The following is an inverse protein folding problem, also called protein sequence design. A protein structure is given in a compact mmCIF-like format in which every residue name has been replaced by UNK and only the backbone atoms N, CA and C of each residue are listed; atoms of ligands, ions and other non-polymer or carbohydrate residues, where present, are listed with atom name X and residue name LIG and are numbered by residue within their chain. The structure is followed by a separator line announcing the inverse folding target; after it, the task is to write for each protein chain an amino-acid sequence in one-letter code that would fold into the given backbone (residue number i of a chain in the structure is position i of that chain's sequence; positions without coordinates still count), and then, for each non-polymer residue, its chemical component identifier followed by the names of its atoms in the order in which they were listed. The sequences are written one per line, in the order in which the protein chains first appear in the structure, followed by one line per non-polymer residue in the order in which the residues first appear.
data_IF_654578068215
#
_entry.id   IF_654578068215
#
_cell.length_a   1.000
_cell.length_b   1.000
_cell.length_c   1.000
_cell.angle_alpha   90.00
_cell.angle_beta   90.00
_cell.angle_gamma   90.00
#
_symmetry.space_group_name_H-M   'P 1'
#
loop_
_entity.id
_entity.type
_entity.pdbx_description
1 polymer ?
#
# COMPACT_ATOMS: atom_id res chain seq x y z
N UNK A 1 35.27 25.93 -7.47
CA UNK A 1 35.31 24.26 -7.71
C UNK A 1 33.92 23.39 -7.09
N UNK A 2 33.01 23.51 -7.36
CA UNK A 2 31.20 23.49 -6.84
C UNK A 2 31.29 21.80 -7.27
N UNK A 3 31.19 21.04 -6.20
CA UNK A 3 31.25 20.14 -6.21
C UNK A 3 29.26 19.35 -6.57
N UNK A 4 29.46 19.13 -7.20
CA UNK A 4 27.51 18.42 -7.56
C UNK A 4 27.85 17.12 -6.84
N UNK A 5 27.05 16.99 -6.22
CA UNK A 5 26.25 15.75 -5.27
C UNK A 5 25.64 15.01 -6.28
N UNK A 6 25.73 14.03 -5.75
CA UNK A 6 25.59 12.84 -7.46
C UNK A 6 23.86 12.62 -7.14
N UNK A 7 23.67 13.29 -8.34
CA UNK A 7 21.82 12.90 -8.42
C UNK A 7 22.05 11.23 -8.78
N UNK A 8 20.84 10.57 -7.53
CA UNK A 8 21.18 9.02 -7.66
C UNK A 8 20.08 8.80 -9.27
N UNK A 9 21.12 8.20 -10.16
CA UNK A 9 20.00 7.99 -11.18
C UNK A 9 18.73 6.62 -11.07
N UNK A 10 17.87 7.38 -10.54
CA UNK A 10 16.48 6.63 -10.34
C UNK A 10 16.17 5.44 -11.67
N UNK A 11 16.58 4.54 -12.01
CA UNK A 11 16.11 3.89 -13.16
C UNK A 11 14.92 4.12 -13.68
N UNK A 12 14.45 3.89 -15.01
CA UNK A 12 13.30 4.79 -15.37
C UNK A 12 11.85 3.55 -15.42
N UNK A 13 12.51 2.29 -14.46
CA UNK A 13 11.25 1.24 -14.20
C UNK A 13 11.04 1.80 -12.61
N UNK A 14 11.86 2.06 -11.60
CA UNK A 14 11.59 2.36 -10.87
C UNK A 14 10.86 3.65 -10.95
N UNK A 15 11.02 4.90 -11.79
CA UNK A 15 10.30 6.30 -11.91
C UNK A 15 9.22 6.10 -12.25
N UNK A 16 8.37 5.04 -12.98
CA UNK A 16 7.17 4.69 -14.13
C UNK A 16 6.76 3.98 -12.35
N UNK A 17 7.24 3.13 -11.50
CA UNK A 17 6.93 2.53 -10.71
C UNK A 17 6.45 3.53 -9.42
N UNK A 18 7.22 4.84 -8.98
CA UNK A 18 7.08 5.27 -8.28
C UNK A 18 5.75 6.55 -8.65
N UNK A 19 5.27 6.76 -9.91
CA UNK A 19 4.46 7.55 -10.46
C UNK A 19 3.19 6.52 -10.62
N UNK A 20 3.25 5.43 -10.77
CA UNK A 20 2.28 4.25 -10.99
C UNK A 20 1.64 4.50 -9.05
N UNK A 21 2.47 4.65 -8.53
CA UNK A 21 2.46 4.52 -6.52
C UNK A 21 2.68 5.68 -6.40
N UNK A 22 2.35 6.84 -7.36
CA UNK A 22 1.99 8.41 -6.70
C UNK A 22 0.59 8.64 -5.29
N UNK A 23 0.58 8.83 -4.54
CA UNK A 23 0.00 9.16 -2.76
C UNK A 23 -1.66 9.25 -3.34
N UNK A 24 -1.94 10.34 -4.38
CA UNK A 24 -2.94 10.75 -4.83
C UNK A 24 -4.16 9.96 -5.53
N UNK A 25 -3.71 8.53 -6.05
CA UNK A 25 -3.87 7.64 -7.04
C UNK A 25 -4.00 6.15 -6.06
N UNK A 26 -2.94 5.98 -5.57
CA UNK A 26 -3.20 4.33 -4.71
C UNK A 26 -3.74 3.92 -3.53
N UNK A 27 -3.92 5.96 -2.44
CA UNK A 27 -4.98 5.53 -1.20
C UNK A 27 -6.65 4.31 -1.67
N UNK A 28 -7.15 4.78 -2.64
CA UNK A 28 -8.24 3.54 -3.11
C UNK A 28 -7.70 2.47 -3.68
N UNK A 29 -6.85 1.90 -4.18
CA UNK A 29 -6.25 0.83 -5.07
C UNK A 29 -5.72 0.03 -3.95
N UNK A 30 -4.80 0.56 -2.75
CA UNK A 30 -4.38 -0.04 -1.62
C UNK A 30 -5.73 -0.76 -0.77
N UNK A 31 -6.91 0.20 -0.42
CA UNK A 31 -8.21 -0.30 0.20
C UNK A 31 -8.46 -1.60 -0.85
N UNK A 32 -8.47 -1.29 -1.96
CA UNK A 32 -9.04 -2.18 -2.97
C UNK A 32 -8.30 -3.49 -2.50
N UNK A 33 -6.81 -3.73 -2.70
CA UNK A 33 -5.79 -5.06 -2.70
C UNK A 33 -6.13 -5.09 -0.81
N UNK A 34 -6.44 -4.15 0.14
CA UNK A 34 -6.34 -5.02 1.32
C UNK A 34 -7.87 -5.78 1.73
N UNK A 35 -8.40 -5.20 0.82
CA UNK A 35 -10.49 -6.03 0.91
C UNK A 35 -10.13 -7.13 0.13
N UNK A 36 -9.57 -7.13 -1.38
CA UNK A 36 -9.51 -8.39 -1.58
C UNK A 36 -9.02 -9.41 -1.30
N UNK A 37 -7.45 -8.93 -1.04
CA UNK A 37 -7.03 -9.68 0.69
C UNK A 37 -7.66 -11.07 1.69
N UNK A 38 -8.36 -9.65 2.43
CA UNK A 38 -8.66 -10.30 3.46
C UNK A 38 -10.05 -11.28 2.93
N UNK A 39 -11.01 -10.90 1.59
CA UNK A 39 -12.35 -11.87 0.69
C UNK A 39 -11.57 -13.18 0.67
N UNK A 40 -10.11 -13.04 0.36
CA UNK A 40 -9.36 -14.31 0.02
C UNK A 40 -8.95 -14.80 1.01
N UNK A 41 -8.60 -14.72 2.18
CA UNK A 41 -8.30 -15.14 3.68
C UNK A 41 -9.25 -15.69 3.86
N UNK A 42 -10.93 -15.15 3.75
CA UNK A 42 -12.27 -15.81 4.11
C UNK A 42 -12.32 -16.54 3.24
N UNK A 43 -11.98 -16.95 2.25
CA UNK A 43 -12.61 -17.78 1.23
C UNK A 43 -11.81 -19.18 1.31
N UNK A 44 -10.32 -18.99 2.04
CA UNK A 44 -9.37 -20.08 2.36
C UNK A 44 -9.96 -20.27 3.32
N UNK A 45 -10.30 -19.65 4.32
CA UNK A 45 -10.70 -20.00 5.89
C UNK A 45 -11.60 -21.07 5.91
N UNK A 46 -12.91 -20.66 4.71
CA UNK A 46 -14.36 -21.23 4.93
C UNK A 46 -13.79 -22.86 3.87
N UNK A 47 -12.85 -22.98 2.88
CA UNK A 47 -12.32 -23.84 2.58
C UNK A 47 -11.86 -25.00 2.87
N UNK A 48 -11.11 -24.18 4.06
CA UNK A 48 -10.32 -24.91 4.91
C UNK A 48 -11.04 -25.88 6.21
N UNK A 49 -12.10 -24.77 6.45
CA UNK A 49 -13.25 -25.31 7.48
C UNK A 49 -13.65 -26.35 6.59
N UNK A 50 -13.89 -27.03 5.56
CA UNK A 50 -14.96 -27.64 4.75
C UNK A 50 -14.24 -28.59 4.35
N UNK A 51 -12.18 -28.38 4.46
CA UNK A 51 -11.43 -29.35 4.00
C UNK A 51 -11.40 -30.62 5.22
N UNK A 52 -12.00 -30.09 6.66
CA UNK A 52 -11.75 -31.16 7.62
C UNK A 52 -12.95 -31.41 7.69
N UNK A 53 -14.09 -31.00 7.53
CA UNK A 53 -15.52 -31.55 7.67
C UNK A 53 -15.44 -32.91 7.09
N UNK A 54 -14.59 -32.86 5.09
CA UNK A 54 -14.86 -33.78 4.66
C UNK A 54 -13.76 -34.77 5.09
N UNK A 55 -12.78 -34.59 5.85
CA UNK A 55 -11.79 -35.32 6.89
C UNK A 55 -10.76 -35.53 5.31
N UNK A 56 -10.74 -35.27 4.39
CA UNK A 56 -10.05 -34.78 2.94
C UNK A 56 -8.36 -34.72 3.22
N UNK A 57 -7.26 -35.10 3.65
CA UNK A 57 -6.29 -35.10 4.29
C UNK A 57 -5.36 -34.87 3.19
N UNK A 58 -5.45 -34.76 1.42
CA UNK A 58 -5.07 -33.91 0.18
C UNK A 58 -5.74 -32.57 0.46
N UNK A 59 -6.97 -32.23 0.25
CA UNK A 59 -7.75 -31.08 0.41
C UNK A 59 -6.73 -30.22 1.90
N UNK A 60 -7.07 -30.49 2.94
CA UNK A 60 -6.52 -30.02 3.81
C UNK A 60 -5.13 -29.48 3.70
N UNK A 61 -4.21 -30.32 2.88
CA UNK A 61 -3.03 -29.74 2.76
C UNK A 61 -2.79 -28.71 1.71
N UNK A 62 -3.35 -29.19 0.79
CA UNK A 62 -3.50 -28.26 -0.28
C UNK A 62 -4.00 -26.39 0.19
N UNK A 63 -4.79 -26.77 0.52
CA UNK A 63 -5.77 -25.25 1.37
C UNK A 63 -4.76 -24.29 2.16
N UNK A 64 -4.17 -25.69 3.11
CA UNK A 64 -3.42 -25.42 4.20
C UNK A 64 -2.21 -24.43 3.71
N UNK A 65 -1.38 -24.87 2.48
CA UNK A 65 -0.48 -24.21 1.64
C UNK A 65 -0.84 -23.34 0.82
N UNK A 66 -2.23 -23.40 0.14
CA UNK A 66 -2.45 -21.88 0.19
C UNK A 66 -2.95 -20.52 0.70
N UNK A 67 -3.33 -21.20 1.95
CA UNK A 67 -3.35 -20.09 2.86
C UNK A 67 -1.74 -19.16 3.72
N UNK A 68 -0.92 -20.47 3.29
CA UNK A 68 0.58 -19.75 4.24
C UNK A 68 0.99 -19.05 2.74
N UNK A 69 0.95 -19.56 1.64
CA UNK A 69 1.00 -18.53 0.47
C UNK A 69 0.50 -16.93 0.22
N UNK A 70 -0.47 -16.75 0.68
CA UNK A 70 -1.66 -16.01 0.23
C UNK A 70 -1.37 -14.94 1.95
N UNK A 71 -0.59 -15.70 2.92
CA UNK A 71 -0.12 -14.73 4.12
C UNK A 71 1.19 -14.25 4.00
N UNK A 72 1.80 -14.54 3.07
CA UNK A 72 3.44 -14.72 2.97
C UNK A 72 2.94 -13.35 1.57
N UNK A 73 2.45 -13.80 0.72
CA UNK A 73 2.05 -12.27 -0.35
C UNK A 73 1.62 -11.06 0.26
N UNK A 74 0.68 -11.08 1.41
CA UNK A 74 0.21 -10.34 2.13
C UNK A 74 1.19 -9.50 3.08
N UNK A 75 2.07 -10.56 3.31
CA UNK A 75 3.17 -9.90 4.09
C UNK A 75 4.25 -9.10 3.14
N UNK A 76 4.93 -9.65 2.25
CA UNK A 76 5.41 -9.16 1.30
C UNK A 76 5.06 -7.67 0.84
N UNK A 77 3.90 -7.94 0.30
CA UNK A 77 3.41 -7.06 -0.31
C UNK A 77 3.09 -5.66 0.86
N UNK A 78 2.68 -5.85 1.98
CA UNK A 78 2.66 -5.08 2.88
C UNK A 78 3.97 -4.13 3.39
N UNK A 79 5.29 -4.88 3.21
CA UNK A 79 6.15 -4.54 3.63
C UNK A 79 6.96 -4.05 2.30
N UNK A 80 6.97 -4.16 1.13
CA UNK A 80 7.14 -3.46 -0.09
C UNK A 80 5.86 -1.98 -0.28
N UNK A 81 5.16 -2.21 0.29
CA UNK A 81 4.09 -0.74 0.50
C UNK A 81 4.90 0.06 1.76
N UNK A 82 5.33 -0.48 2.52
CA UNK A 82 5.82 0.38 3.48
C UNK A 82 7.11 0.99 3.47
N UNK A 83 7.97 0.21 2.51
CA UNK A 83 9.30 0.63 2.01
C UNK A 83 9.23 1.59 1.00
N UNK A 84 8.23 1.28 -0.11
CA UNK A 84 7.96 2.25 -0.95
C UNK A 84 7.46 3.74 -0.60
N UNK A 85 7.01 3.76 0.71
CA UNK A 85 6.14 4.89 0.67
C UNK A 85 4.78 5.11 0.69
N UNK A 86 3.68 4.65 1.33
CA UNK A 86 2.36 5.60 1.20
C UNK A 86 3.04 6.90 1.81
N UNK A 87 3.31 8.22 1.09
CA UNK A 87 3.65 9.44 1.48
C UNK A 87 2.45 9.79 2.06
N UNK A 88 2.45 10.17 3.08
CA UNK A 88 1.55 10.84 4.22
C UNK A 88 0.95 12.05 3.76
N UNK A 89 -0.62 11.97 3.82
CA UNK A 89 -1.29 13.30 2.70
C UNK A 89 -0.63 14.79 3.66
N UNK A 90 -0.47 14.60 5.21
CA UNK A 90 0.29 15.85 5.42
C UNK A 90 1.08 15.94 5.03
N UNK A 91 2.44 15.35 4.86
CA UNK A 91 3.66 16.18 4.22
C UNK A 91 3.38 16.70 2.95
N UNK A 92 2.30 15.92 1.82
CA UNK A 92 1.66 16.57 0.58
C UNK A 92 1.35 17.92 0.55
N UNK A 93 0.21 17.76 1.49
CA UNK A 93 -0.80 19.21 1.82
C UNK A 93 0.66 20.13 2.21
N UNK A 94 1.71 19.59 3.13
CA UNK A 94 2.86 20.77 3.38
C UNK A 94 3.79 21.31 2.26
N UNK A 95 4.04 20.32 1.36
CA UNK A 95 5.02 20.80 0.09
C UNK A 95 4.17 21.23 -0.90
N UNK A 96 2.52 21.08 -1.28
CA UNK A 96 2.10 21.95 -1.82
C UNK A 96 1.24 23.01 -1.06
N UNK A 97 2.08 23.85 0.10
CA UNK A 97 1.61 24.73 0.61
C UNK A 97 0.06 25.06 0.52
N UNK A 98 -0.88 24.20 1.10
CA UNK A 98 -2.47 24.11 0.67
C UNK A 98 -2.87 24.27 1.90
N UNK A 99 -2.02 23.93 3.08
CA UNK A 99 -2.24 24.61 4.36
C UNK A 99 -3.20 25.96 4.97
N UNK A 100 -4.43 25.81 4.94
CA UNK A 100 -5.15 27.24 4.79
C UNK A 100 -3.75 28.03 5.69
N UNK A 101 -3.25 29.24 5.21
CA UNK A 101 -3.38 30.18 6.54
C UNK A 101 -4.66 31.43 6.17
N UNK A 102 -4.76 30.48 7.95
CA UNK A 102 -5.73 31.69 8.84
C UNK A 102 -5.23 32.47 9.38
N UNK A 103 -3.84 33.57 8.18
CA UNK A 103 -3.27 34.36 9.08
C UNK A 103 -3.59 35.31 7.34
N UNK A 104 -4.40 35.87 6.94
CA UNK A 104 -4.44 37.55 6.65
C UNK A 104 -5.90 38.10 6.49
N UNK A 105 -6.58 38.35 6.88
CA UNK A 105 -7.65 39.09 6.62
C UNK A 105 -8.32 40.02 7.91
N UNK A 106 -7.88 40.18 8.88
CA UNK A 106 -8.13 41.10 9.79
C UNK A 106 -6.95 42.23 10.27
N UNK A 107 -6.62 42.62 9.01
CA UNK A 107 -6.04 44.20 9.50
C UNK A 107 -6.76 45.05 7.81
N UNK A 108 -7.35 45.12 7.76
CA UNK A 108 -8.27 46.61 7.15
C UNK A 108 -9.09 46.72 7.00
N UNK A 109 -10.01 47.55 7.78
CA UNK A 109 -11.34 48.12 7.53
C UNK A 109 -11.97 49.24 8.76
N UNK A 110 -11.63 50.29 9.08
CA UNK A 110 -12.20 51.59 9.40
C UNK A 110 -11.56 51.66 11.13
#
# INVERSE_FOLDING_TARGET
METHKGKADVSSAEAVFLGALAPGVNGPTWTTLKSAFVMLGVCLAVMFGLAFSSSDSSLILHVGFLLLIALTLFFLLSWFLAQTGLVSVEHQMQEMNLMPNDHQRSNKGE
#
